data_IF_245528811985
#
_entry.id   IF_245528811985
#
_cell.length_a   1.000
_cell.length_b   1.000
_cell.length_c   1.000
_cell.angle_alpha   90.00
_cell.angle_beta   90.00
_cell.angle_gamma   90.00
#
_symmetry.space_group_name_H-M   'P 1'
#
loop_
_entity.id
_entity.type
_entity.pdbx_description
1 polymer ?
#
# COMPACT_ATOMS: atom_id res chain seq x y z
N UNK A 1 -35.51 -9.21 27.41
CA UNK A 1 -35.51 -11.00 25.80
C UNK A 1 -35.89 -10.02 24.26
N UNK A 2 -36.26 -8.58 24.48
CA UNK A 2 -36.21 -7.82 22.61
C UNK A 2 -34.76 -7.53 22.80
N UNK A 3 -34.07 -7.26 23.75
CA UNK A 3 -32.68 -7.05 23.64
C UNK A 3 -31.49 -7.68 23.05
N UNK A 4 -32.02 -8.88 23.81
CA UNK A 4 -30.92 -10.38 23.54
C UNK A 4 -31.01 -10.71 21.97
N UNK A 5 -32.70 -10.71 21.54
CA UNK A 5 -32.68 -11.13 20.04
C UNK A 5 -32.24 -9.95 19.11
N UNK A 6 -32.25 -8.64 19.55
CA UNK A 6 -31.74 -7.73 18.73
C UNK A 6 -30.20 -8.09 18.36
N UNK A 7 -29.52 -8.35 19.65
CA UNK A 7 -28.01 -8.60 19.56
C UNK A 7 -27.86 -9.79 19.04
N UNK A 8 -28.48 -10.74 19.03
CA UNK A 8 -28.41 -12.37 18.25
C UNK A 8 -29.08 -12.46 16.90
N UNK A 9 -29.58 -11.35 16.29
CA UNK A 9 -29.85 -10.72 15.15
C UNK A 9 -29.07 -9.95 14.73
N UNK A 10 -28.06 -9.12 14.71
CA UNK A 10 -27.29 -7.87 14.19
C UNK A 10 -25.85 -8.88 14.06
N UNK A 11 -25.52 -9.93 15.14
CA UNK A 11 -24.56 -10.56 15.19
C UNK A 11 -24.66 -11.79 13.57
N UNK A 12 -25.72 -12.56 13.58
CA UNK A 12 -26.20 -13.53 12.38
C UNK A 12 -25.72 -12.72 11.30
N UNK A 13 -26.45 -11.27 11.22
CA UNK A 13 -26.57 -10.14 9.79
C UNK A 13 -25.06 -9.76 9.25
N UNK A 14 -24.63 -9.75 10.15
CA UNK A 14 -23.01 -8.79 10.04
C UNK A 14 -21.71 -10.11 9.85
N UNK A 15 -22.34 -11.51 10.41
CA UNK A 15 -21.59 -12.70 9.79
C UNK A 15 -21.81 -13.03 8.55
N UNK A 16 -23.16 -13.26 8.43
CA UNK A 16 -23.50 -13.40 6.70
C UNK A 16 -23.20 -12.00 5.86
N UNK A 17 -22.88 -11.26 6.18
CA UNK A 17 -22.62 -10.13 5.28
C UNK A 17 -20.77 -10.36 4.91
N UNK A 18 -19.76 -10.99 5.95
CA UNK A 18 -18.65 -11.05 6.10
C UNK A 18 -18.28 -12.26 5.24
N UNK A 19 -19.19 -13.35 5.28
CA UNK A 19 -19.00 -14.57 4.71
C UNK A 19 -18.90 -14.35 3.30
N UNK A 20 -20.18 -13.74 2.73
CA UNK A 20 -20.63 -13.53 1.55
C UNK A 20 -19.61 -12.78 0.65
N UNK A 21 -18.96 -11.79 1.06
CA UNK A 21 -17.81 -11.49 0.83
C UNK A 21 -16.15 -12.38 0.47
N UNK A 22 -16.40 -13.48 0.91
CA UNK A 22 -15.38 -14.53 0.90
C UNK A 22 -15.10 -15.64 -0.17
N UNK A 23 -14.18 -15.47 -1.21
CA UNK A 23 -14.29 -16.68 -2.13
C UNK A 23 -14.78 -17.92 -1.56
N UNK A 24 -15.01 -18.98 -2.12
CA UNK A 24 -15.21 -20.07 -2.27
C UNK A 24 -14.42 -21.26 -1.23
N UNK A 25 -12.88 -20.75 -0.95
CA UNK A 25 -11.65 -21.52 -0.19
C UNK A 25 -11.64 -20.55 1.06
N UNK A 26 -11.96 -19.48 1.23
CA UNK A 26 -11.78 -18.72 2.16
C UNK A 26 -13.63 -18.89 3.24
N UNK A 27 -14.43 -18.79 2.30
CA UNK A 27 -15.95 -19.51 3.18
C UNK A 27 -15.43 -20.69 3.99
N UNK A 28 -14.96 -22.22 3.46
CA UNK A 28 -14.70 -23.38 3.96
C UNK A 28 -14.01 -23.10 5.07
N UNK A 29 -12.84 -22.39 5.17
CA UNK A 29 -12.53 -22.32 6.23
C UNK A 29 -12.98 -21.19 7.71
N UNK A 30 -13.90 -20.19 7.37
CA UNK A 30 -14.50 -19.65 8.40
C UNK A 30 -15.78 -19.15 8.27
N UNK A 31 -16.39 -20.06 7.81
CA UNK A 31 -17.87 -20.71 8.10
C UNK A 31 -18.33 -21.03 9.24
N UNK A 32 -17.58 -22.14 9.82
CA UNK A 32 -17.51 -22.48 11.19
C UNK A 32 -17.45 -21.67 12.38
N UNK A 33 -17.25 -20.60 12.22
CA UNK A 33 -16.92 -19.53 12.68
C UNK A 33 -18.59 -18.99 13.54
N UNK A 34 -19.16 -18.96 15.13
CA UNK A 34 -20.22 -19.02 15.62
C UNK A 34 -20.84 -17.61 15.75
N UNK A 35 -19.70 -16.98 15.43
CA UNK A 35 -20.19 -15.30 15.86
C UNK A 35 -19.19 -14.16 14.80
N UNK A 36 -20.30 -13.24 14.73
CA UNK A 36 -19.47 -12.30 13.71
C UNK A 36 -17.76 -11.82 14.54
N UNK A 37 -18.12 -11.67 15.61
CA UNK A 37 -16.93 -11.22 16.64
C UNK A 37 -15.69 -12.36 16.29
N UNK A 38 -16.02 -13.57 16.57
CA UNK A 38 -14.51 -14.81 16.31
C UNK A 38 -14.36 -14.44 15.07
N UNK A 39 -15.20 -14.22 13.76
CA UNK A 39 -14.87 -14.57 12.75
C UNK A 39 -14.05 -13.38 11.84
N UNK A 40 -14.41 -11.90 12.53
CA UNK A 40 -13.78 -10.84 12.60
C UNK A 40 -12.32 -10.85 13.41
N UNK A 41 -12.17 -11.04 14.40
CA UNK A 41 -10.17 -11.45 15.47
C UNK A 41 -10.11 -12.12 14.50
N UNK A 42 -10.62 -13.74 13.31
CA UNK A 42 -9.55 -14.50 12.96
C UNK A 42 -9.40 -13.94 11.26
N UNK A 43 -9.60 -13.47 10.93
CA UNK A 43 -9.40 -12.47 9.45
C UNK A 43 -8.45 -11.35 9.95
N UNK A 44 -8.51 -10.49 11.17
CA UNK A 44 -7.93 -9.89 11.33
C UNK A 44 -6.55 -10.46 11.80
N UNK A 45 -6.49 -11.39 12.82
CA UNK A 45 -5.40 -12.20 12.99
C UNK A 45 -4.47 -12.37 11.51
N UNK A 46 -5.11 -12.96 10.85
CA UNK A 46 -4.59 -14.21 9.60
C UNK A 46 -4.08 -12.54 8.73
N UNK A 47 -4.69 -11.58 8.47
CA UNK A 47 -4.39 -10.94 7.47
C UNK A 47 -4.53 -9.63 7.72
N UNK A 48 -4.51 -8.74 8.97
CA UNK A 48 -4.08 -7.51 9.44
C UNK A 48 -2.70 -8.06 10.43
N UNK A 49 -1.83 -7.88 8.95
CA UNK A 49 -0.46 -8.32 9.46
C UNK A 49 -0.26 -6.97 9.17
N UNK A 50 -0.42 -5.36 9.73
CA UNK A 50 -0.42 -4.29 9.77
C UNK A 50 0.37 -3.51 9.25
N UNK A 51 1.88 -4.63 9.95
CA UNK A 51 2.97 -4.42 9.87
C UNK A 51 3.32 -4.73 8.31
N UNK A 52 3.30 -5.93 7.48
CA UNK A 52 4.00 -6.37 6.62
C UNK A 52 3.19 -6.14 5.13
N UNK A 53 2.03 -6.01 5.56
CA UNK A 53 0.92 -5.52 4.44
C UNK A 53 0.58 -4.42 3.80
N UNK A 54 0.19 -3.50 4.68
CA UNK A 54 1.01 -2.04 5.21
C UNK A 54 2.23 -1.67 3.71
N UNK A 55 3.12 -1.91 4.68
CA UNK A 55 4.53 -2.06 3.91
C UNK A 55 4.75 -2.16 2.76
N UNK A 56 4.49 -3.66 2.44
CA UNK A 56 4.40 -4.26 1.04
C UNK A 56 3.60 -3.35 -0.05
N UNK A 57 2.31 -3.03 0.23
CA UNK A 57 2.07 -2.18 -0.21
C UNK A 57 2.13 -0.82 -0.58
N UNK A 58 2.81 -0.43 0.83
CA UNK A 58 3.35 1.00 -0.02
C UNK A 58 4.57 0.91 -0.83
N UNK A 59 5.90 -0.42 -0.59
CA UNK A 59 6.17 -0.65 -1.53
C UNK A 59 6.14 -0.72 -3.11
N UNK A 60 5.03 -1.50 -2.88
CA UNK A 60 4.38 -1.94 -4.31
C UNK A 60 3.86 -0.45 -4.95
N UNK A 61 3.45 0.80 -4.60
CA UNK A 61 2.96 1.71 -5.01
C UNK A 61 3.95 2.93 -5.36
N UNK A 62 5.27 2.40 -4.60
CA UNK A 62 6.11 3.20 -4.86
C UNK A 62 6.93 2.37 -6.05
N UNK A 63 7.18 1.69 -6.29
CA UNK A 63 7.66 0.95 -7.45
C UNK A 63 7.24 1.32 -8.69
N UNK A 64 5.49 0.91 -8.53
CA UNK A 64 4.78 1.27 -10.02
C UNK A 64 4.53 2.30 -10.17
N UNK A 65 4.46 3.27 -9.19
CA UNK A 65 4.32 5.16 -9.37
C UNK A 65 5.13 5.03 -10.35
N UNK A 66 5.13 6.06 -11.87
CA UNK A 66 5.72 6.53 -12.88
C UNK A 66 4.88 7.87 -13.09
N UNK A 67 5.23 8.69 -13.07
CA UNK A 67 5.01 10.02 -14.39
C UNK A 67 4.20 10.54 -15.34
N UNK A 68 3.51 10.42 -15.87
CA UNK A 68 2.71 11.02 -17.18
C UNK A 68 2.89 12.51 -17.78
N UNK A 69 2.74 12.35 -19.22
CA UNK A 69 2.90 13.71 -19.53
C UNK A 69 1.84 14.16 -19.75
N UNK A 70 0.61 13.68 -19.34
CA UNK A 70 -0.39 14.23 -19.28
C UNK A 70 -1.38 14.96 -18.07
N UNK A 71 -0.72 15.36 -16.97
CA UNK A 71 -0.61 15.96 -15.85
C UNK A 71 0.89 16.90 -15.75
N UNK A 72 0.44 17.61 -14.88
CA UNK A 72 1.46 18.67 -14.12
C UNK A 72 2.70 17.82 -13.55
N UNK A 73 3.80 18.18 -13.63
CA UNK A 73 5.19 17.67 -12.61
C UNK A 73 4.96 18.14 -11.58
N UNK A 74 4.35 19.40 -11.09
CA UNK A 74 4.14 19.72 -9.84
C UNK A 74 3.64 18.84 -8.78
N UNK A 75 2.37 18.47 -9.67
CA UNK A 75 0.72 17.42 -8.79
C UNK A 75 1.41 16.37 -8.54
N UNK A 76 2.20 16.06 -9.93
CA UNK A 76 3.18 14.35 -9.74
C UNK A 76 4.10 14.21 -8.39
N UNK A 77 4.69 15.18 -8.37
CA UNK A 77 6.18 15.29 -7.07
C UNK A 77 5.00 15.34 -6.25
N UNK A 78 4.14 16.10 -6.01
CA UNK A 78 3.15 16.02 -4.30
C UNK A 78 3.01 14.82 -3.93
N UNK A 79 2.21 13.72 -5.17
CA UNK A 79 1.91 12.33 -5.16
C UNK A 79 2.82 11.74 -4.92
N UNK A 80 3.76 11.78 -5.59
CA UNK A 80 5.45 11.17 -5.49
C UNK A 80 5.85 11.55 -3.48
N UNK A 81 5.89 12.48 -3.48
CA UNK A 81 6.16 12.64 -2.26
C UNK A 81 5.43 12.13 -0.65
N UNK A 82 4.61 11.99 -1.10
CA UNK A 82 3.17 11.35 -0.17
C UNK A 82 3.99 9.79 -0.18
N UNK A 83 4.46 9.17 -1.21
CA UNK A 83 4.38 7.37 -1.15
C UNK A 83 5.78 8.13 -0.46
N UNK A 84 6.69 8.78 -1.02
CA UNK A 84 8.08 8.92 -0.29
C UNK A 84 8.48 9.01 0.99
N UNK A 85 6.75 9.79 1.43
CA UNK A 85 6.67 9.85 3.52
C UNK A 85 6.41 8.91 3.86
N UNK A 86 5.14 7.96 3.31
CA UNK A 86 4.75 6.59 3.65
C UNK A 86 5.58 5.39 3.80
N UNK A 87 6.47 5.52 2.90
CA UNK A 87 7.97 4.74 2.89
C UNK A 87 9.04 4.84 4.22
N UNK A 88 9.31 6.05 4.33
CA UNK A 88 10.18 6.21 5.34
C UNK A 88 9.54 6.75 6.88
N UNK A 89 7.98 6.90 7.36
CA UNK A 89 7.40 6.55 8.19
C UNK A 89 7.33 4.83 8.41
N UNK A 90 6.73 4.05 7.52
CA UNK A 90 6.37 2.76 7.73
C UNK A 90 7.34 1.82 7.60
N UNK A 91 8.08 1.62 6.46
CA UNK A 91 8.95 0.83 6.40
C UNK A 91 10.55 0.88 6.10
N UNK A 92 11.16 1.68 6.13
CA UNK A 92 12.88 2.15 5.49
C UNK A 92 13.21 3.01 5.83
N UNK A 93 14.38 3.44 6.27
CA UNK A 93 15.48 3.81 6.03
C UNK A 93 15.88 4.05 4.68
N UNK A 94 15.81 4.78 3.70
CA UNK A 94 16.52 4.85 2.42
C UNK A 94 18.01 5.39 2.07
N UNK A 95 18.91 5.27 1.40
CA UNK A 95 19.94 5.77 1.30
C UNK A 95 19.65 6.87 0.14
N UNK A 96 20.35 8.07 0.08
CA UNK A 96 20.03 9.21 -0.27
C UNK A 96 20.48 9.10 -1.77
N UNK A 97 21.13 8.00 -1.90
CA UNK A 97 21.48 8.01 -3.59
C UNK A 97 20.29 7.28 -4.44
N UNK A 98 19.80 5.76 -3.51
CA UNK A 98 18.96 5.37 -4.38
C UNK A 98 17.82 6.68 -3.99
N UNK A 99 17.30 6.79 -3.21
CA UNK A 99 16.48 7.89 -3.36
C UNK A 99 16.37 9.04 -4.78
N UNK A 100 17.24 9.91 -4.73
CA UNK A 100 17.95 10.39 -6.17
C UNK A 100 17.57 9.54 -7.38
N UNK A 101 18.15 8.35 -7.73
CA UNK A 101 18.11 7.36 -8.46
C UNK A 101 16.58 7.29 -8.62
N UNK A 102 15.88 7.00 -7.73
CA UNK A 102 14.70 6.63 -8.12
C UNK A 102 13.59 7.40 -8.50
N UNK A 103 13.84 8.62 -7.93
CA UNK A 103 13.22 9.95 -8.39
C UNK A 103 13.34 10.13 -9.78
N UNK A 104 14.68 10.01 -9.90
CA UNK A 104 15.12 10.56 -11.58
C UNK A 104 14.20 9.52 -12.47
N UNK A 105 14.28 7.91 -12.18
CA UNK A 105 13.49 7.38 -12.63
C UNK A 105 12.12 7.52 -13.30
N UNK A 106 11.48 7.84 -12.32
CA UNK A 106 10.10 8.75 -12.40
C UNK A 106 9.97 9.15 -12.85
N UNK A 107 10.51 10.29 -13.35
CA UNK A 107 10.52 11.51 -14.29
C UNK A 107 9.84 10.92 -15.75
N UNK A 108 8.22 12.46 -16.82
CA UNK A 108 7.79 11.82 -17.10
C UNK A 108 8.40 11.83 -18.52
N UNK A 109 7.93 11.16 -18.95
CA UNK A 109 9.16 10.94 -20.87
C UNK A 109 9.10 11.90 -21.23
N UNK A 110 8.76 12.94 -21.35
CA UNK A 110 9.05 14.20 -21.73
C UNK A 110 10.38 14.69 -21.78
N UNK A 111 10.56 14.58 -20.10
CA UNK A 111 11.86 14.65 -19.71
C UNK A 111 13.05 13.89 -19.79
N UNK A 112 13.00 13.13 -20.83
CA UNK A 112 13.95 11.86 -21.03
C UNK A 112 15.36 12.59 -21.30
N UNK A 113 15.82 13.56 -21.71
CA UNK A 113 16.87 14.44 -21.82
C UNK A 113 17.72 15.03 -20.68
N UNK A 114 16.80 16.13 -19.93
CA UNK A 114 16.42 16.21 -18.55
C UNK A 114 17.11 15.00 -17.68
N UNK A 115 16.81 13.85 -17.60
CA UNK A 115 16.74 12.37 -17.12
C UNK A 115 18.06 12.13 -17.12
N UNK A 116 18.44 11.81 -18.38
CA UNK A 116 19.84 11.26 -18.99
C UNK A 116 20.77 12.35 -18.72
N UNK A 117 21.21 13.59 -18.43
CA UNK A 117 21.73 14.49 -17.83
C UNK A 117 21.80 14.60 -16.48
N UNK A 118 20.82 14.38 -15.48
CA UNK A 118 20.94 14.11 -14.26
C UNK A 118 21.42 12.45 -13.97
N UNK A 119 21.46 11.58 -14.74
CA UNK A 119 22.53 9.84 -14.07
C UNK A 119 23.60 10.21 -14.58
N UNK A 120 23.72 11.22 -15.45
CA UNK A 120 25.54 11.27 -15.71
C UNK A 120 25.93 12.26 -14.68
N UNK A 121 25.03 13.46 -13.80
CA UNK A 121 25.79 14.24 -12.65
C UNK A 121 25.91 13.23 -11.47
N UNK A 122 24.97 12.63 -11.41
CA UNK A 122 24.79 11.73 -10.24
C UNK A 122 25.82 10.81 -10.27
N UNK A 123 26.47 10.01 -11.34
CA UNK A 123 27.42 9.03 -11.47
C UNK A 123 28.46 9.67 -11.02
N UNK A 124 28.91 11.31 -11.51
CA UNK A 124 30.11 11.81 -11.08
C UNK A 124 30.31 12.49 -9.90
N UNK A 125 29.16 12.54 -9.03
CA UNK A 125 28.44 12.56 -7.23
C UNK A 125 29.11 11.49 -7.01
N UNK A 126 28.58 10.37 -7.05
CA UNK A 126 28.96 8.82 -6.30
C UNK A 126 30.37 8.36 -6.45
N UNK A 127 31.00 8.82 -7.68
CA UNK A 127 32.95 8.94 -8.04
C UNK A 127 33.43 9.64 -6.92
N UNK A 128 33.05 10.55 -6.05
CA UNK A 128 33.97 12.39 -5.25
C UNK A 128 34.01 11.86 -4.07
N UNK A 129 32.98 9.99 -3.17
CA UNK A 129 32.56 10.36 -2.27
C UNK A 129 33.57 9.02 -1.93
#
# INVERSE_FOLDING_TARGET
>A
RAVFEAWGLGDFLYRNYVLNGLDNLLYNVYSPMTTAKLLWESLEKKYKNEGVGLKNFIVGKFIDYRMVDSKSVMSQVHEMQLILHDLHTEVMEMNESFQVTAVIEKLPPLLKDFKNYLKHKCKEWNLKT
#
